data_IF_275807393261
#
_entry.id   IF_275807393261
#
_cell.length_a   1.000
_cell.length_b   1.000
_cell.length_c   1.000
_cell.angle_alpha   90.00
_cell.angle_beta   90.00
_cell.angle_gamma   90.00
#
_symmetry.space_group_name_H-M   'P 1'
#
loop_
_entity.id
_entity.type
_entity.pdbx_description
1 polymer ?
#
# COMPACT_ATOMS: atom_id res chain seq x y z
N UNK A 1 36.73 -27.12 68.65
CA UNK A 1 35.57 -27.54 68.13
C UNK A 1 34.78 -27.42 66.77
N UNK A 2 35.45 -25.99 66.22
CA UNK A 2 35.03 -25.10 65.42
C UNK A 2 35.70 -25.38 63.67
N UNK A 3 37.18 -26.27 63.50
CA UNK A 3 37.70 -26.32 62.28
C UNK A 3 36.71 -27.20 61.35
N UNK A 4 35.33 -27.85 60.95
CA UNK A 4 35.32 -28.34 60.17
C UNK A 4 33.42 -27.29 60.24
N UNK A 5 32.87 -26.73 60.34
CA UNK A 5 32.06 -25.90 59.85
C UNK A 5 32.30 -24.57 58.92
N UNK A 6 33.55 -24.25 58.76
CA UNK A 6 34.30 -23.32 57.98
C UNK A 6 33.91 -24.11 56.70
N UNK A 7 35.03 -25.06 56.31
CA UNK A 7 34.74 -26.32 55.15
C UNK A 7 33.41 -26.09 54.18
N UNK A 8 32.52 -26.01 55.18
CA UNK A 8 31.19 -26.81 54.30
C UNK A 8 30.35 -25.45 53.98
N UNK A 9 30.97 -24.14 54.64
CA UNK A 9 30.46 -22.99 54.38
C UNK A 9 30.65 -22.25 53.27
N UNK A 10 32.43 -22.38 52.97
CA UNK A 10 32.95 -22.12 51.74
C UNK A 10 32.96 -23.04 50.88
N UNK A 11 32.17 -24.01 50.13
CA UNK A 11 31.63 -24.76 49.78
C UNK A 11 30.32 -24.64 49.17
N UNK A 12 29.64 -24.46 50.02
CA UNK A 12 28.28 -23.61 48.97
C UNK A 12 28.36 -22.63 48.93
N UNK A 13 29.25 -21.57 49.22
CA UNK A 13 28.92 -20.08 48.33
C UNK A 13 30.08 -20.18 47.18
N UNK A 14 30.86 -21.98 46.47
CA UNK A 14 31.63 -21.48 45.26
C UNK A 14 30.62 -22.12 44.40
N UNK A 15 29.47 -23.03 44.67
CA UNK A 15 28.76 -23.56 44.47
C UNK A 15 27.18 -22.20 44.01
N UNK A 16 26.99 -21.22 44.69
CA UNK A 16 26.62 -20.41 44.16
C UNK A 16 27.44 -19.58 43.05
N UNK A 17 28.66 -19.12 43.22
CA UNK A 17 29.15 -18.51 42.45
C UNK A 17 29.41 -19.45 40.97
N UNK A 18 29.04 -20.37 40.60
CA UNK A 18 28.91 -21.05 39.22
C UNK A 18 27.62 -21.16 38.50
N UNK A 19 26.42 -20.36 38.81
CA UNK A 19 25.44 -19.65 37.80
C UNK A 19 26.10 -18.50 37.44
N UNK A 20 27.16 -18.38 36.84
CA UNK A 20 27.92 -17.50 35.81
C UNK A 20 26.77 -17.30 34.97
N UNK A 21 26.38 -16.22 35.05
CA UNK A 21 25.79 -14.92 34.32
C UNK A 21 25.90 -15.66 32.95
N UNK A 22 24.56 -15.81 32.59
CA UNK A 22 24.43 -16.37 31.26
C UNK A 22 24.18 -14.88 30.45
N UNK A 23 25.36 -13.99 30.55
CA UNK A 23 24.95 -12.98 30.28
C UNK A 23 24.23 -13.49 28.65
N UNK A 24 22.92 -13.01 28.31
CA UNK A 24 21.96 -13.40 27.77
C UNK A 24 22.72 -12.53 26.42
N UNK A 25 23.80 -13.24 25.41
CA UNK A 25 24.23 -12.40 24.28
C UNK A 25 22.91 -12.57 23.21
N UNK A 26 22.25 -11.36 23.68
CA UNK A 26 21.57 -10.93 22.57
C UNK A 26 22.17 -10.85 21.12
N UNK A 27 21.91 -11.62 20.49
CA UNK A 27 22.51 -11.30 18.86
C UNK A 27 22.08 -10.06 18.70
N UNK A 28 23.57 -9.40 18.44
CA UNK A 28 23.15 -7.99 17.76
C UNK A 28 22.39 -8.02 16.57
N UNK A 29 21.44 -7.14 16.37
CA UNK A 29 20.36 -6.66 14.95
C UNK A 29 21.05 -5.57 14.38
N UNK A 30 21.03 -5.71 12.90
CA UNK A 30 20.84 -4.34 11.94
C UNK A 30 19.47 -4.24 12.17
N UNK A 31 19.30 -3.01 11.64
CA UNK A 31 17.64 -2.60 11.30
C UNK A 31 17.19 -1.76 9.97
N UNK A 32 16.14 -2.28 9.39
CA UNK A 32 16.00 -1.37 8.42
C UNK A 32 14.45 -1.08 8.55
N UNK A 33 14.05 0.29 7.93
CA UNK A 33 13.13 0.19 7.79
C UNK A 33 12.30 0.70 5.65
N UNK A 34 11.14 0.23 5.42
CA UNK A 34 10.53 -0.10 4.38
C UNK A 34 9.19 1.20 4.75
N UNK A 35 8.99 2.19 4.17
CA UNK A 35 7.97 3.25 4.45
C UNK A 35 6.94 2.58 3.22
N UNK A 36 5.94 2.75 3.17
CA UNK A 36 5.13 1.99 1.82
C UNK A 36 3.80 2.76 2.18
N UNK A 37 3.63 3.49 1.13
CA UNK A 37 2.53 5.18 0.73
C UNK A 37 1.44 4.49 0.70
N UNK A 38 1.04 3.18 0.32
CA UNK A 38 -0.25 3.26 0.46
C UNK A 38 -1.09 3.26 -1.56
N UNK A 39 -2.23 2.83 -1.81
CA UNK A 39 -2.84 3.36 -2.94
C UNK A 39 -3.20 5.02 -3.29
N UNK A 40 -2.90 5.95 -2.67
CA UNK A 40 -2.83 6.90 -2.49
C UNK A 40 -1.31 7.67 -3.50
N UNK A 41 -0.47 6.73 -3.97
CA UNK A 41 0.67 6.88 -4.58
C UNK A 41 -0.18 7.53 -6.06
N UNK A 42 -0.20 8.25 -7.02
CA UNK A 42 -0.31 8.44 -7.92
C UNK A 42 0.37 8.28 -9.24
N UNK A 43 1.93 9.22 -8.43
CA UNK A 43 3.01 8.78 -9.16
C UNK A 43 4.23 9.23 -7.98
N UNK A 44 5.76 8.41 -8.38
CA UNK A 44 6.91 8.22 -8.22
C UNK A 44 6.80 6.75 -7.20
N UNK A 45 7.69 7.26 -6.25
CA UNK A 45 8.11 5.55 -5.38
C UNK A 45 6.80 5.14 -4.46
N UNK A 46 6.47 3.57 -4.55
CA UNK A 46 5.40 3.21 -3.88
C UNK A 46 6.09 2.73 -2.74
N UNK A 47 7.46 3.39 -2.15
CA UNK A 47 7.96 2.91 -1.22
C UNK A 47 9.79 3.45 -0.74
N UNK A 48 9.57 3.60 0.59
CA UNK A 48 11.39 3.73 0.59
C UNK A 48 11.86 3.06 1.56
N UNK A 49 13.27 2.46 1.48
CA UNK A 49 14.00 1.43 2.36
C UNK A 49 15.01 2.75 3.00
N UNK A 50 15.20 2.37 4.26
CA UNK A 50 16.14 3.10 5.23
C UNK A 50 16.66 2.41 6.37
N UNK A 51 18.18 2.23 6.42
CA UNK A 51 19.36 2.15 5.39
C UNK A 51 18.87 1.56 3.52
N UNK A 52 19.69 1.83 2.51
CA UNK A 52 19.33 1.17 1.20
C UNK A 52 19.28 -0.49 1.22
N UNK A 53 18.14 -0.86 1.15
CA UNK A 53 18.37 -2.43 0.60
C UNK A 53 19.26 -2.58 -0.88
N UNK A 54 20.41 -3.22 -0.65
CA UNK A 54 21.39 -3.65 -1.94
C UNK A 54 21.40 -2.47 -2.45
N UNK A 55 21.96 -1.02 -2.30
CA UNK A 55 22.03 0.20 -2.94
C UNK A 55 20.72 0.90 -3.47
N UNK A 56 19.73 0.30 -3.22
CA UNK A 56 17.90 0.71 -3.84
C UNK A 56 17.50 1.36 -2.66
N UNK A 57 17.38 2.57 -2.66
CA UNK A 57 16.60 3.34 -1.34
C UNK A 57 15.03 2.91 -1.69
N UNK A 58 14.63 3.55 -2.79
CA UNK A 58 13.22 3.47 -3.63
C UNK A 58 13.04 2.86 -4.21
N UNK A 59 11.44 2.00 -4.22
CA UNK A 59 10.56 1.16 -4.66
C UNK A 59 9.70 1.99 -5.48
N UNK A 60 10.02 1.82 -6.99
CA UNK A 60 8.62 2.02 -7.87
C UNK A 60 8.27 1.26 -8.71
N UNK A 61 7.11 1.41 -9.13
CA UNK A 61 6.54 0.04 -10.29
C UNK A 61 7.58 -0.06 -11.65
N UNK A 62 7.34 -1.02 -12.09
CA UNK A 62 8.24 -1.16 -13.23
C UNK A 62 7.43 -0.43 -14.74
N UNK A 63 6.72 0.27 -14.35
CA UNK A 63 5.45 0.91 -15.80
C UNK A 63 4.91 1.61 -14.97
N UNK A 64 3.77 2.84 -15.93
CA UNK A 64 2.87 3.02 -15.44
C UNK A 64 1.50 2.22 -15.53
N UNK A 65 0.70 2.37 -14.20
CA UNK A 65 -0.23 1.61 -14.55
C UNK A 65 -1.72 2.30 -15.27
N UNK A 66 -2.71 1.63 -15.90
CA UNK A 66 -3.80 2.44 -16.62
C UNK A 66 -4.58 3.50 -15.56
N UNK A 67 -4.46 3.30 -14.51
CA UNK A 67 -4.62 4.22 -13.37
C UNK A 67 -4.00 5.43 -13.39
N UNK A 68 -2.32 5.53 -13.33
CA UNK A 68 -1.56 6.32 -13.87
C UNK A 68 -1.49 7.33 -15.27
N UNK A 69 -2.00 6.35 -16.05
CA UNK A 69 -1.75 7.01 -17.69
C UNK A 69 -2.80 8.24 -17.78
N UNK A 70 -3.97 7.47 -16.80
CA UNK A 70 -5.37 8.34 -16.95
C UNK A 70 -5.54 9.35 -16.17
N UNK A 71 -4.77 9.35 -15.04
CA UNK A 71 -4.51 10.61 -14.18
C UNK A 71 -3.57 11.46 -15.19
N UNK A 72 -2.85 11.17 -15.12
CA UNK A 72 -1.84 11.60 -16.05
C UNK A 72 -2.37 12.14 -17.12
N UNK A 73 -3.29 12.24 -18.05
CA UNK A 73 -4.08 12.57 -19.22
C UNK A 73 -4.97 13.86 -18.59
N UNK A 74 -5.66 13.48 -18.02
CA UNK A 74 -6.42 14.45 -16.93
C UNK A 74 -5.55 15.78 -16.51
N UNK A 75 -4.53 15.38 -16.01
CA UNK A 75 -3.50 16.40 -15.41
C UNK A 75 -3.06 17.02 -16.84
N UNK A 76 -2.28 16.43 -17.95
CA UNK A 76 -1.18 17.43 -18.88
C UNK A 76 -2.69 18.29 -19.71
N UNK A 77 -3.95 17.94 -19.83
CA UNK A 77 -4.42 18.62 -20.83
C UNK A 77 -4.63 18.16 -21.68
N UNK A 78 -4.30 16.80 -22.12
CA UNK A 78 -3.85 16.39 -23.49
C UNK A 78 -5.23 15.68 -24.18
N UNK A 79 -6.36 16.98 -24.51
CA UNK A 79 -7.01 17.16 -25.70
C UNK A 79 -7.80 16.34 -26.65
N UNK A 80 -8.12 15.12 -26.04
CA UNK A 80 -9.31 14.11 -26.54
C UNK A 80 -10.27 15.14 -25.47
N UNK A 81 -11.06 16.19 -26.72
CA UNK A 81 -12.25 16.26 -25.76
C UNK A 81 -13.06 14.88 -25.88
N UNK A 82 -13.07 14.92 -24.48
CA UNK A 82 -14.53 14.39 -23.87
C UNK A 82 -15.43 15.40 -24.81
N UNK A 83 -16.02 14.61 -25.89
CA UNK A 83 -17.14 14.99 -26.63
C UNK A 83 -17.98 14.45 -26.01
N UNK A 84 -18.56 15.07 -24.80
CA UNK A 84 -20.00 14.77 -23.80
C UNK A 84 -20.88 15.86 -24.62
N UNK A 85 -21.36 15.33 -25.57
CA UNK A 85 -22.94 15.84 -26.15
C UNK A 85 -23.23 16.06 -25.33
N UNK A 86 -23.25 17.48 -24.69
CA UNK A 86 -24.09 18.19 -23.84
C UNK A 86 -25.42 18.50 -24.67
N UNK A 87 -26.29 17.49 -24.14
CA UNK A 87 -27.90 17.50 -25.08
C UNK A 87 -28.56 18.35 -24.19
N UNK A 88 -29.17 19.60 -24.86
CA UNK A 88 -29.53 20.32 -24.04
C UNK A 88 -31.18 19.82 -23.49
N UNK A 89 -31.79 19.57 -22.17
CA UNK A 89 -32.84 19.12 -21.57
C UNK A 89 -33.77 20.29 -21.39
N UNK A 90 -34.93 20.52 -21.89
CA UNK A 90 -35.91 21.28 -21.54
C UNK A 90 -36.83 20.53 -21.00
N UNK A 91 -37.81 21.38 -20.20
CA UNK A 91 -39.00 20.90 -18.81
C UNK A 91 -40.08 21.94 -19.70
N UNK A 92 -41.15 21.77 -20.43
CA UNK A 92 -41.74 22.84 -20.45
C UNK A 92 -43.19 21.45 -20.05
N UNK A 93 -44.35 22.79 -20.23
CA UNK A 93 -45.69 22.15 -20.25
C UNK A 93 -46.77 21.84 -21.45
N UNK A 94 -45.33 21.56 -22.00
CA UNK A 94 -45.98 20.60 -23.23
C UNK A 94 -45.57 19.64 -23.39
N UNK A 95 -44.34 19.43 -22.78
CA UNK A 95 -43.29 18.06 -22.13
C UNK A 95 -42.03 17.95 -22.10
N UNK A 96 -41.35 17.18 -22.02
CA UNK A 96 -39.88 16.80 -22.51
C UNK A 96 -39.04 17.04 -23.55
N UNK A 97 -38.07 17.61 -23.82
CA UNK A 97 -37.73 18.36 -24.99
C UNK A 97 -35.80 17.60 -24.50
N UNK A 98 -35.25 17.14 -25.71
CA UNK A 98 -34.10 16.73 -25.86
C UNK A 98 -33.42 17.10 -27.09
N UNK A 99 -32.44 17.99 -27.07
CA UNK A 99 -32.04 18.82 -28.40
C UNK A 99 -33.14 19.25 -29.45
N UNK A 100 -34.03 19.80 -29.01
CA UNK A 100 -35.08 20.67 -29.29
C UNK A 100 -36.40 19.71 -29.85
N UNK A 101 -35.93 18.46 -29.95
CA UNK A 101 -37.00 17.28 -30.22
C UNK A 101 -37.98 16.65 -29.06
N UNK A 102 -39.34 16.98 -28.90
CA UNK A 102 -40.00 16.46 -28.05
C UNK A 102 -40.03 14.90 -27.80
N UNK A 103 -39.93 14.18 -26.85
CA UNK A 103 -39.21 13.08 -26.57
C UNK A 103 -40.60 12.45 -25.27
N UNK A 104 -40.94 11.15 -26.07
CA UNK A 104 -42.06 10.63 -25.47
C UNK A 104 -41.76 9.79 -24.17
N UNK A 105 -42.58 9.67 -22.93
CA UNK A 105 -42.37 8.97 -21.70
C UNK A 105 -41.57 7.76 -21.98
N UNK A 106 -41.38 6.81 -22.55
CA UNK A 106 -41.02 5.84 -23.12
C UNK A 106 -39.45 5.96 -23.73
N UNK A 107 -39.48 7.27 -24.47
CA UNK A 107 -37.98 7.19 -25.05
C UNK A 107 -37.14 7.68 -24.03
N UNK A 108 -37.61 8.66 -23.12
CA UNK A 108 -37.09 9.09 -21.73
C UNK A 108 -36.39 8.53 -20.85
N UNK A 109 -37.33 6.97 -20.77
CA UNK A 109 -36.85 6.01 -19.86
C UNK A 109 -35.86 5.25 -20.10
N UNK A 110 -35.89 4.87 -21.71
CA UNK A 110 -35.02 4.39 -22.53
C UNK A 110 -33.70 4.74 -22.34
N UNK A 111 -33.78 6.36 -22.34
CA UNK A 111 -32.23 7.34 -22.12
C UNK A 111 -31.75 7.54 -21.43
N UNK A 112 -32.74 7.65 -20.10
CA UNK A 112 -32.40 7.47 -18.52
C UNK A 112 -31.86 5.83 -17.93
N UNK A 113 -32.39 4.75 -18.64
CA UNK A 113 -31.67 3.65 -18.61
C UNK A 113 -30.43 3.12 -19.23
N UNK A 114 -29.99 3.65 -20.79
CA UNK A 114 -28.97 3.80 -20.82
C UNK A 114 -27.91 4.64 -20.56
N UNK A 115 -28.07 5.51 -19.65
CA UNK A 115 -27.54 6.54 -19.28
C UNK A 115 -26.90 5.95 -17.94
N UNK A 116 -27.84 5.46 -17.16
CA UNK A 116 -27.67 5.20 -16.02
C UNK A 116 -27.01 3.41 -15.55
N UNK A 117 -26.80 2.83 -17.38
CA UNK A 117 -26.07 1.48 -17.90
C UNK A 117 -24.40 2.10 -18.00
N UNK A 118 -24.40 3.15 -18.49
CA UNK A 118 -23.24 4.04 -19.08
C UNK A 118 -22.34 4.10 -17.87
N UNK A 119 -23.59 5.08 -16.60
CA UNK A 119 -22.04 5.00 -15.42
C UNK A 119 -22.34 4.37 -14.75
N UNK A 120 -23.24 3.14 -14.91
CA UNK A 120 -22.65 2.45 -13.76
C UNK A 120 -20.99 1.70 -14.55
N UNK A 121 -21.27 1.16 -15.93
CA UNK A 121 -19.96 0.30 -16.48
C UNK A 121 -19.07 1.27 -16.54
N UNK A 122 -18.90 2.82 -16.62
CA UNK A 122 -17.88 3.52 -16.09
C UNK A 122 -17.01 3.54 -14.88
N UNK A 123 -18.00 3.46 -13.92
CA UNK A 123 -17.96 3.22 -12.42
C UNK A 123 -16.98 2.06 -12.26
N UNK A 124 -17.70 0.84 -12.66
CA UNK A 124 -17.33 -0.22 -12.32
C UNK A 124 -15.85 -0.49 -13.81
N UNK A 125 -15.58 0.49 -14.62
CA UNK A 125 -14.25 0.14 -15.42
C UNK A 125 -13.39 1.31 -14.29
N UNK A 126 -14.07 2.16 -13.66
CA UNK A 126 -12.91 2.61 -12.68
C UNK A 126 -12.42 2.11 -11.74
N UNK A 127 -13.23 1.26 -10.98
CA UNK A 127 -13.45 0.79 -9.81
C UNK A 127 -12.28 -0.91 -10.21
N UNK A 128 -12.07 -1.41 -11.46
CA UNK A 128 -10.95 -1.95 -11.84
C UNK A 128 -9.73 -2.01 -11.84
N UNK A 129 -9.63 -0.60 -12.78
CA UNK A 129 -8.12 0.37 -12.67
C UNK A 129 -7.88 0.29 -11.40
N UNK A 130 -8.46 1.16 -10.35
CA UNK A 130 -8.13 1.26 -8.95
C UNK A 130 -7.43 -0.12 -8.56
N UNK A 131 -8.30 -1.04 -8.45
CA UNK A 131 -8.05 -2.33 -8.04
C UNK A 131 -6.39 -3.01 -8.88
N UNK A 132 -6.39 -3.01 -9.85
CA UNK A 132 -5.71 -3.17 -10.62
C UNK A 132 -4.11 -2.79 -10.28
N UNK A 133 -4.45 -1.37 -10.29
CA UNK A 133 -2.94 -0.12 -9.48
C UNK A 133 -2.69 -0.55 -8.16
N UNK A 134 -4.05 -1.05 -7.66
CA UNK A 134 -3.70 -1.43 -5.51
C UNK A 134 -2.70 -2.77 -5.73
N UNK A 135 -3.19 -3.69 -6.67
CA UNK A 135 -2.51 -4.84 -6.72
C UNK A 135 -0.92 -4.93 -7.77
N UNK A 136 -0.98 -3.69 -8.25
CA UNK A 136 0.60 -3.44 -8.75
C UNK A 136 1.56 -2.98 -7.27
N UNK A 137 0.58 -2.14 -7.00
CA UNK A 137 1.75 -1.70 -6.18
C UNK A 137 1.64 -2.73 -4.74
N UNK A 138 1.01 -3.71 -4.30
CA UNK A 138 0.95 -4.91 -3.44
C UNK A 138 2.15 -5.94 -3.67
N UNK A 139 1.60 -5.98 -5.01
CA UNK A 139 2.98 -7.19 -5.69
C UNK A 139 4.23 -6.65 -5.48
N UNK A 140 4.30 -5.12 -6.02
CA UNK A 140 5.82 -4.63 -6.05
C UNK A 140 6.54 -5.16 -4.36
N UNK A 141 5.66 -3.94 -3.41
CA UNK A 141 5.97 -4.11 -2.40
C UNK A 141 6.74 -5.67 -1.57
N UNK A 142 5.24 -6.57 -2.17
CA UNK A 142 5.54 -7.93 -1.27
C UNK A 142 7.02 -8.27 -2.13
N UNK A 143 7.28 -8.09 -3.60
CA UNK A 143 9.16 -8.47 -4.20
C UNK A 143 10.11 -7.86 -3.20
N UNK A 144 9.89 -6.69 -2.78
CA UNK A 144 10.57 -5.24 -2.09
C UNK A 144 10.78 -6.39 -0.64
N UNK A 145 9.88 -7.13 0.43
CA UNK A 145 10.06 -7.71 0.83
C UNK A 145 10.69 -9.13 0.81
N UNK A 146 10.03 -10.02 -0.46
CA UNK A 146 11.02 -10.99 -0.57
C UNK A 146 12.33 -10.85 -0.44
N UNK A 147 13.05 -9.66 -1.55
CA UNK A 147 13.88 -9.26 -1.54
C UNK A 147 14.88 -9.36 -0.72
N UNK A 148 14.31 -8.60 0.45
CA UNK A 148 14.95 -8.22 1.45
C UNK A 148 15.29 -9.56 2.73
N UNK A 149 13.95 -10.59 2.46
CA UNK A 149 14.21 -11.66 2.97
C UNK A 149 15.10 -13.20 2.87
N UNK A 150 15.16 -13.05 1.66
CA UNK A 150 16.25 -13.46 0.70
C UNK A 150 17.95 -12.71 1.00
N UNK A 151 17.75 -11.73 1.41
CA UNK A 151 18.98 -11.00 2.31
C UNK A 151 19.30 -11.69 3.96
N UNK A 152 18.42 -12.13 4.36
CA UNK A 152 18.45 -12.85 5.62
C UNK A 152 17.34 -11.74 6.45
N UNK A 153 17.18 -10.66 6.08
CA UNK A 153 15.83 -9.86 6.60
C UNK A 153 14.88 -9.80 7.26
N UNK A 154 14.26 -9.81 8.84
CA UNK A 154 13.47 -10.27 8.77
C UNK A 154 11.82 -9.04 9.14
N UNK A 155 10.92 -9.30 8.60
CA UNK A 155 9.73 -8.17 9.46
C UNK A 155 9.51 -8.78 10.94
N UNK A 156 10.34 -7.62 11.41
CA UNK A 156 9.98 -7.64 13.16
C UNK A 156 8.75 -6.85 13.62
N UNK A 157 8.61 -5.95 12.49
CA UNK A 157 7.27 -5.14 13.10
C UNK A 157 6.34 -4.46 12.25
N UNK A 158 5.23 -4.08 11.87
CA UNK A 158 4.63 -3.24 10.97
C UNK A 158 3.25 -2.55 12.07
N UNK A 159 3.15 -1.27 11.20
CA UNK A 159 2.58 -0.14 11.56
C UNK A 159 1.92 0.60 10.50
N UNK A 160 1.03 0.93 10.61
CA UNK A 160 0.54 1.87 10.02
C UNK A 160 0.92 3.42 9.95
N UNK A 161 0.99 3.52 8.84
CA UNK A 161 1.32 5.23 8.57
C UNK A 161 0.35 5.69 7.77
N UNK A 162 -0.35 6.93 8.19
CA UNK A 162 -1.54 8.06 7.90
C UNK A 162 -2.40 6.61 7.21
N UNK A 163 -3.63 7.24 6.47
CA UNK A 163 -4.69 6.45 5.93
C UNK A 163 -4.58 5.31 5.46
N UNK A 164 -3.37 4.90 4.07
CA UNK A 164 -3.59 3.57 3.63
C UNK A 164 -1.75 3.38 3.69
N UNK A 165 -0.83 3.98 4.28
CA UNK A 165 0.71 3.59 4.26
C UNK A 165 1.03 2.75 5.34
N UNK A 166 2.16 2.21 5.18
CA UNK A 166 2.37 0.78 6.22
C UNK A 166 3.93 1.37 6.41
N UNK A 167 4.70 0.96 7.47
CA UNK A 167 5.96 0.97 7.80
C UNK A 167 6.45 -0.49 8.37
N UNK A 168 6.86 -1.24 7.80
CA UNK A 168 7.84 -2.02 8.11
C UNK A 168 8.94 -2.37 8.44
N UNK A 169 9.43 -2.64 9.84
CA UNK A 169 10.36 -2.41 10.40
C UNK A 169 10.90 -3.87 10.10
N UNK A 170 12.34 -4.00 9.28
CA UNK A 170 12.80 -5.13 9.52
C UNK A 170 14.05 -5.50 9.91
N UNK A 171 14.58 -6.84 10.55
CA UNK A 171 15.79 -7.15 11.31
C UNK A 171 16.69 -7.75 10.80
N UNK A 172 17.64 -7.95 10.64
CA UNK A 172 18.68 -8.63 10.47
C UNK A 172 19.97 -8.97 11.72
N UNK A 173 20.24 -10.37 11.94
CA UNK A 173 21.11 -10.94 12.61
C UNK A 173 22.33 -10.74 12.31
N UNK A 174 23.46 -9.93 12.82
CA UNK A 174 24.74 -9.55 12.84
C UNK A 174 25.79 -10.80 12.86
#
# INVERSE_FOLDING_TARGET
>A
MYLRATRVVLLFLLVLGAQVAVAQNKPAYEYMQLFYYGTKTMAGPVGHFSPALRGQTDVTLAGPTVYMKRLMQSMVGTGEEIKGETSATMVTSEGTFVDGKKITPTELRQMNEKESKQQQQALESQLRMLADHTKALTERITQSLNAAAEDGWEVAQMSSFGPDGLVYLLRKTR
#
